data_IF_609246613354
#
_entry.id   IF_609246613354
#
_cell.length_a   1.000
_cell.length_b   1.000
_cell.length_c   1.000
_cell.angle_alpha   90.00
_cell.angle_beta   90.00
_cell.angle_gamma   90.00
#
_symmetry.space_group_name_H-M   'P 1'
#
loop_
_entity.id
_entity.type
_entity.pdbx_description
1 polymer ?
#
# COMPACT_ATOMS: atom_id res chain seq x y z
N UNK A 1 13.06 -3.85 -20.62
CA UNK A 1 14.29 -4.39 -20.21
C UNK A 1 14.57 -3.97 -18.69
N UNK A 2 14.32 -2.85 -18.21
CA UNK A 2 14.52 -2.31 -16.56
C UNK A 2 13.87 -3.48 -15.65
N UNK A 3 12.54 -3.52 -16.00
CA UNK A 3 12.08 -4.59 -14.74
C UNK A 3 12.62 -5.99 -14.61
N UNK A 4 13.37 -6.22 -15.75
CA UNK A 4 13.70 -8.23 -15.93
C UNK A 4 15.21 -8.19 -15.31
N UNK A 5 16.07 -6.88 -15.18
CA UNK A 5 17.19 -6.61 -14.26
C UNK A 5 17.00 -6.46 -12.75
N UNK A 6 15.81 -5.43 -12.59
CA UNK A 6 15.94 -5.10 -11.01
C UNK A 6 14.93 -6.42 -10.17
N UNK A 7 14.04 -6.99 -11.25
CA UNK A 7 13.63 -8.27 -10.44
C UNK A 7 14.12 -9.47 -10.78
N UNK A 8 15.00 -9.38 -11.21
CA UNK A 8 16.05 -10.79 -11.66
C UNK A 8 16.17 -11.37 -10.46
N UNK A 9 15.54 -12.62 -10.66
CA UNK A 9 15.82 -13.90 -9.69
C UNK A 9 16.66 -14.56 -10.12
N UNK A 10 17.86 -14.61 -9.59
CA UNK A 10 18.83 -15.56 -10.05
C UNK A 10 18.33 -17.34 -10.38
N UNK A 11 18.24 -17.93 -11.04
CA UNK A 11 17.69 -19.14 -11.40
C UNK A 11 18.36 -20.22 -10.55
N UNK A 12 17.81 -20.99 -9.67
CA UNK A 12 18.52 -22.05 -8.92
C UNK A 12 18.35 -21.91 -7.35
N UNK A 13 19.41 -23.37 -6.65
CA UNK A 13 18.73 -22.84 -5.08
C UNK A 13 19.24 -21.32 -4.55
N UNK A 14 20.13 -20.58 -4.72
CA UNK A 14 20.44 -19.27 -4.44
C UNK A 14 18.87 -18.49 -4.53
N UNK A 15 17.63 -18.77 -4.67
CA UNK A 15 16.65 -18.08 -4.84
C UNK A 15 16.52 -17.30 -2.95
N UNK A 16 16.99 -17.71 -2.45
CA UNK A 16 17.10 -17.80 -0.55
C UNK A 16 18.25 -16.81 -0.62
N UNK A 17 19.16 -16.76 -1.13
CA UNK A 17 20.30 -15.93 -1.28
C UNK A 17 19.45 -14.67 -2.03
N UNK A 18 19.07 -14.20 -2.70
CA UNK A 18 18.34 -13.17 -3.60
C UNK A 18 17.82 -12.31 -2.39
N UNK A 19 17.04 -12.77 -1.14
CA UNK A 19 16.35 -12.27 -0.03
C UNK A 19 17.81 -11.38 0.60
N UNK A 20 18.37 -12.35 1.13
CA UNK A 20 19.48 -11.79 1.69
C UNK A 20 20.75 -10.72 1.17
N UNK A 21 20.52 -10.63 -0.21
CA UNK A 21 21.15 -9.55 -1.13
C UNK A 21 20.34 -8.10 -0.94
N UNK A 22 19.12 -8.37 -1.29
CA UNK A 22 18.33 -7.21 -0.97
C UNK A 22 18.04 -6.89 0.42
N UNK A 23 18.13 -7.91 1.26
CA UNK A 23 18.31 -6.85 3.13
C UNK A 23 20.02 -6.18 2.72
N UNK A 24 21.06 -6.64 2.36
CA UNK A 24 22.09 -5.51 2.66
C UNK A 24 22.45 -4.55 1.56
N UNK A 25 21.33 -4.70 0.36
CA UNK A 25 21.25 -3.58 -0.57
C UNK A 25 20.14 -2.42 0.26
N UNK A 26 19.62 -2.57 0.66
CA UNK A 26 18.87 -1.71 1.84
C UNK A 26 19.05 -1.19 2.85
N UNK A 27 19.88 -2.20 3.20
CA UNK A 27 20.72 -1.51 4.36
C UNK A 27 21.88 -0.43 4.14
N UNK A 28 22.50 -1.06 3.28
CA UNK A 28 23.65 0.14 2.42
C UNK A 28 22.95 1.38 1.67
N UNK A 29 22.21 1.18 0.92
CA UNK A 29 21.31 2.95 0.54
C UNK A 29 20.96 3.29 1.54
N UNK A 30 20.39 2.53 3.09
CA UNK A 30 19.72 3.68 3.72
C UNK A 30 20.50 4.18 4.47
N UNK A 31 21.99 3.29 4.67
CA UNK A 31 23.40 3.85 5.43
C UNK A 31 23.75 5.33 4.93
N UNK A 32 23.90 4.97 3.28
CA UNK A 32 24.19 6.37 2.65
C UNK A 32 23.43 7.34 2.29
N UNK A 33 22.19 7.11 2.60
CA UNK A 33 21.04 8.47 2.34
C UNK A 33 20.56 8.61 3.16
N UNK A 34 20.60 7.80 4.84
CA UNK A 34 20.58 8.14 6.53
C UNK A 34 19.13 8.40 6.52
N UNK A 35 18.21 7.95 5.49
CA UNK A 35 16.93 8.10 6.15
C UNK A 35 15.42 7.53 5.25
N UNK A 36 15.42 6.45 6.26
CA UNK A 36 14.57 5.28 6.01
C UNK A 36 12.97 5.69 5.32
N UNK A 37 12.56 7.06 5.34
CA UNK A 37 11.21 8.26 5.01
C UNK A 37 11.74 8.12 3.56
N UNK A 38 13.28 8.41 2.83
CA UNK A 38 13.28 8.65 1.64
C UNK A 38 13.53 7.38 0.71
N UNK A 39 13.84 6.62 1.57
CA UNK A 39 13.79 5.10 0.79
C UNK A 39 12.52 4.59 0.63
N UNK A 40 11.66 4.96 2.03
CA UNK A 40 10.20 4.12 1.85
C UNK A 40 9.02 4.84 0.89
N UNK A 41 9.62 6.09 0.86
CA UNK A 41 9.07 6.96 -0.27
C UNK A 41 9.17 7.27 -1.74
N UNK A 42 10.70 6.44 -2.23
CA UNK A 42 10.76 6.20 -3.37
C UNK A 42 10.43 4.92 -3.90
N UNK A 43 10.72 3.64 -2.83
CA UNK A 43 10.36 1.98 -3.08
C UNK A 43 8.50 2.55 -3.53
N UNK A 44 7.61 2.70 -2.80
CA UNK A 44 6.39 2.50 -2.89
C UNK A 44 6.00 2.78 -4.19
N UNK A 45 6.13 3.96 -4.76
CA UNK A 45 5.59 4.46 -6.30
C UNK A 45 6.56 3.41 -7.28
N UNK A 46 7.55 3.11 -6.92
CA UNK A 46 8.17 1.76 -8.11
C UNK A 46 7.46 0.88 -7.88
N UNK A 47 6.76 0.04 -6.48
CA UNK A 47 6.10 -0.98 -6.35
C UNK A 47 5.16 -0.46 -7.34
N UNK A 48 4.23 0.82 -7.07
CA UNK A 48 2.96 1.07 -8.04
C UNK A 48 2.96 0.75 -9.04
N UNK A 49 4.10 1.02 -9.83
CA UNK A 49 4.04 1.13 -11.59
C UNK A 49 4.22 -0.23 -11.50
N UNK A 50 4.94 -1.34 -10.66
CA UNK A 50 5.20 -2.54 -11.23
C UNK A 50 6.51 -2.64 -11.91
N UNK A 51 7.26 -1.72 -10.88
CA UNK A 51 9.01 -1.67 -11.37
C UNK A 51 9.78 -2.76 -10.41
N UNK A 52 9.37 -2.26 -8.97
CA UNK A 52 9.94 -3.47 -7.98
C UNK A 52 8.55 -4.27 -7.54
N UNK A 53 9.03 -5.41 -7.12
CA UNK A 53 7.51 -6.33 -7.23
C UNK A 53 7.44 -6.41 -5.67
N UNK A 54 6.52 -6.58 -4.80
CA UNK A 54 6.38 -6.21 -3.60
C UNK A 54 7.00 -7.70 -2.85
N UNK A 55 6.92 -8.70 -3.30
CA UNK A 55 8.09 -9.29 -2.19
C UNK A 55 9.39 -9.09 -2.38
N UNK A 56 10.10 -8.05 -3.10
CA UNK A 56 11.67 -7.80 -2.68
C UNK A 56 11.22 -6.32 -2.30
N UNK A 57 10.55 -5.87 -2.08
CA UNK A 57 10.21 -4.49 -1.56
C UNK A 57 10.63 -4.82 0.29
N UNK A 58 10.05 -6.21 0.43
CA UNK A 58 9.68 -6.38 1.58
C UNK A 58 10.88 -6.78 2.15
N UNK A 59 12.07 -7.30 1.97
CA UNK A 59 13.58 -7.92 2.45
C UNK A 59 14.12 -6.48 2.08
N UNK A 60 13.99 -5.36 1.17
CA UNK A 60 14.43 -4.20 0.71
C UNK A 60 14.18 -3.54 2.01
N UNK A 61 12.85 -3.38 2.48
CA UNK A 61 12.43 -2.64 3.51
C UNK A 61 13.36 -3.02 5.13
N UNK A 62 13.48 -4.55 5.36
CA UNK A 62 14.29 -4.91 6.40
C UNK A 62 15.50 -4.73 6.73
N UNK A 63 16.29 -4.45 5.22
CA UNK A 63 17.57 -3.90 5.01
C UNK A 63 17.39 -2.41 5.93
N UNK A 64 16.35 -1.81 5.08
CA UNK A 64 16.73 -0.20 5.41
C UNK A 64 16.33 -0.09 7.13
N UNK A 65 15.65 -0.81 7.81
CA UNK A 65 15.60 -0.57 9.27
C UNK A 65 17.07 -1.11 10.17
N UNK A 66 17.69 -1.75 9.39
CA UNK A 66 18.78 -2.24 10.02
C UNK A 66 20.14 -1.19 9.59
N UNK A 67 20.23 -0.30 8.31
CA UNK A 67 20.65 0.65 7.79
C UNK A 67 20.46 2.00 8.87
N UNK A 68 19.07 2.10 9.30
CA UNK A 68 19.05 3.40 10.40
C UNK A 68 19.74 3.10 11.39
N UNK A 69 19.64 2.18 11.89
CA UNK A 69 20.38 1.62 13.19
C UNK A 69 21.94 2.06 13.24
N UNK A 70 22.94 1.93 12.39
CA UNK A 70 23.61 2.17 11.91
C UNK A 70 24.10 3.83 12.14
N UNK A 71 23.02 4.27 11.56
CA UNK A 71 22.98 5.65 11.47
C UNK A 71 22.88 6.31 12.92
N UNK A 72 21.82 5.51 13.83
CA UNK A 72 21.65 5.76 15.27
C UNK A 72 23.14 5.26 16.14
N UNK A 73 23.75 4.42 15.97
CA UNK A 73 25.32 4.37 16.45
C UNK A 73 25.83 5.40 16.16
N UNK A 74 26.66 5.98 14.88
CA UNK A 74 27.11 7.31 14.05
C UNK A 74 26.60 8.61 15.18
N UNK A 75 25.63 8.72 15.44
CA UNK A 75 24.30 9.95 15.44
C UNK A 75 25.09 9.62 17.37
N UNK A 76 25.07 8.52 18.11
CA UNK A 76 25.47 8.25 19.33
C UNK A 76 27.23 8.92 19.45
N UNK A 77 27.46 7.88 18.87
CA UNK A 77 29.04 8.58 18.52
C UNK A 77 29.76 9.52 18.74
N UNK A 78 28.97 10.67 17.94
CA UNK A 78 28.75 11.97 17.55
C UNK A 78 28.27 13.00 18.73
N UNK A 79 27.89 12.29 19.95
CA UNK A 79 26.78 12.89 20.92
C UNK A 79 28.04 13.14 21.90
N UNK A 80 27.70 13.99 22.97
CA UNK A 80 28.76 14.29 24.27
C UNK A 80 29.13 13.14 24.81
N UNK A 81 29.82 13.19 25.64
CA UNK A 81 30.40 12.38 26.35
C UNK A 81 29.43 11.66 27.38
N UNK A 82 28.72 13.12 27.96
CA UNK A 82 27.69 12.69 29.08
C UNK A 82 26.93 11.84 28.74
N UNK A 83 26.24 12.02 27.71
CA UNK A 83 24.94 10.98 27.37
C UNK A 83 25.41 9.79 26.26
N UNK A 84 26.47 9.80 25.95
CA UNK A 84 27.26 9.08 24.90
C UNK A 84 26.53 7.45 25.78
N UNK A 85 26.73 7.23 26.93
CA UNK A 85 26.26 5.23 27.04
C UNK A 85 25.26 5.69 26.98
N UNK A 86 23.96 6.34 27.27
CA UNK A 86 22.61 6.34 27.05
C UNK A 86 22.31 6.36 25.86
N UNK A 87 22.74 7.38 24.62
CA UNK A 87 22.01 7.15 23.29
C UNK A 87 23.20 5.90 22.37
N UNK A 88 24.00 5.16 23.35
CA UNK A 88 24.59 4.25 22.29
C UNK A 88 24.01 2.93 23.03
N UNK A 89 23.18 2.97 24.38
CA UNK A 89 22.66 1.84 24.63
C UNK A 89 20.90 1.82 23.95
N UNK A 90 20.21 2.71 23.85
CA UNK A 90 19.59 2.94 22.30
C UNK A 90 19.52 2.33 21.07
N UNK A 91 20.47 2.78 20.64
CA UNK A 91 21.31 2.63 19.32
C UNK A 91 20.90 1.12 18.92
N UNK A 92 22.40 0.37 20.58
CA UNK A 92 22.28 -1.37 20.32
C UNK A 92 21.00 -2.02 20.37
N UNK A 93 20.11 -1.56 20.84
CA UNK A 93 18.76 -1.96 21.82
C UNK A 93 18.16 -2.34 20.45
N UNK A 94 17.72 -0.76 19.12
CA UNK A 94 17.22 -0.90 18.13
C UNK A 94 17.93 -2.23 17.46
N UNK A 95 19.51 -1.99 17.26
CA UNK A 95 20.29 -3.22 15.96
C UNK A 95 19.88 -4.62 16.70
N UNK A 96 19.78 -4.73 18.09
CA UNK A 96 19.42 -6.19 18.17
C UNK A 96 17.82 -5.98 18.12
N UNK A 97 17.18 -4.95 18.35
CA UNK A 97 15.62 -5.61 18.43
C UNK A 97 15.33 -5.80 16.42
N UNK A 98 15.82 -5.39 15.42
CA UNK A 98 15.62 -5.07 14.33
C UNK A 98 16.45 -6.31 14.08
N UNK A 99 17.78 -6.88 14.09
CA UNK A 99 18.94 -7.91 13.57
C UNK A 99 17.89 -9.14 14.22
N UNK A 100 17.38 -9.53 15.65
CA UNK A 100 16.83 -10.75 15.71
C UNK A 100 15.10 -10.94 15.42
N UNK A 101 14.52 -9.61 15.07
CA UNK A 101 13.35 -9.42 14.27
C UNK A 101 13.15 -10.07 12.87
N UNK A 102 14.36 -9.82 12.23
CA UNK A 102 14.87 -9.99 10.80
C UNK A 102 14.93 -11.62 11.01
N UNK A 103 15.55 -11.92 12.11
CA UNK A 103 16.47 -13.81 12.16
C UNK A 103 14.86 -14.82 12.41
N UNK A 104 14.18 -13.94 13.29
CA UNK A 104 12.96 -14.49 13.64
C UNK A 104 11.84 -14.74 12.72
N UNK A 105 11.09 -13.69 12.04
CA UNK A 105 10.37 -13.45 10.87
C UNK A 105 10.81 -13.77 9.17
N UNK A 106 12.23 -13.61 8.90
CA UNK A 106 12.39 -13.81 7.73
C UNK A 106 12.35 -14.71 7.29
N UNK A 107 13.56 -15.75 7.89
CA UNK A 107 13.83 -16.95 7.31
C UNK A 107 12.56 -18.07 7.29
N UNK A 108 11.65 -17.55 8.23
CA UNK A 108 10.49 -19.07 8.37
C UNK A 108 9.37 -18.21 7.33
N UNK A 109 9.08 -19.31 5.84
CA UNK A 109 8.16 -18.65 5.44
C UNK A 109 6.76 -18.05 5.91
N UNK A 110 6.21 -19.30 6.77
CA UNK A 110 5.07 -18.78 6.93
C UNK A 110 4.83 -17.63 7.92
N UNK A 111 5.69 -16.83 8.32
CA UNK A 111 6.40 -15.99 9.08
C UNK A 111 6.10 -14.34 8.07
N UNK A 112 6.30 -14.69 7.36
CA UNK A 112 6.12 -13.40 6.12
C UNK A 112 4.56 -13.09 5.68
N UNK A 113 3.90 -12.95 7.03
CA UNK A 113 2.41 -12.94 6.71
C UNK A 113 2.17 -11.30 6.17
N UNK A 114 3.19 -10.35 6.38
CA UNK A 114 3.10 -9.15 6.37
C UNK A 114 3.04 -8.78 4.61
N UNK A 115 3.46 -9.64 3.85
CA UNK A 115 2.97 -9.86 1.85
C UNK A 115 1.40 -10.02 1.49
N UNK A 116 1.05 -10.94 2.20
CA UNK A 116 -0.31 -11.27 1.73
C UNK A 116 -1.47 -10.40 2.48
N UNK A 117 -1.20 -10.02 3.88
CA UNK A 117 -1.80 -8.71 4.19
C UNK A 117 -1.42 -7.65 3.22
N UNK A 118 -0.89 -7.18 3.05
CA UNK A 118 -0.43 -5.87 2.24
C UNK A 118 -0.94 -6.08 0.54
N UNK A 119 -0.91 -7.28 -0.15
CA UNK A 119 -1.84 -7.69 -0.98
C UNK A 119 -3.16 -7.77 -1.05
N UNK A 120 -3.54 -8.53 0.08
CA UNK A 120 -4.90 -8.30 0.48
C UNK A 120 -5.85 -6.38 0.76
N UNK A 121 -4.90 -6.26 1.93
CA UNK A 121 -5.38 -4.61 1.86
C UNK A 121 -5.32 -3.70 0.58
N UNK A 122 -4.01 -3.67 -0.31
CA UNK A 122 -4.43 -3.23 -1.87
C UNK A 122 -5.24 -3.24 -2.46
N UNK A 123 -5.70 -4.67 -2.58
CA UNK A 123 -6.65 -5.07 -3.71
C UNK A 123 -8.04 -4.70 -3.26
N UNK A 124 -8.13 -4.61 -1.93
CA UNK A 124 -9.57 -4.27 -0.77
C UNK A 124 -9.90 -2.16 -1.43
N UNK A 125 -8.11 -1.98 -1.35
CA UNK A 125 -8.36 -0.73 -1.56
C UNK A 125 -8.43 -0.02 -2.99
N UNK A 126 -8.16 -1.06 -3.74
CA UNK A 126 -8.29 -0.88 -5.53
C UNK A 126 -9.61 -1.23 -5.79
N UNK A 127 -10.45 -1.72 -4.86
CA UNK A 127 -11.97 -2.62 -5.39
C UNK A 127 -12.90 -1.32 -4.40
N UNK A 128 -12.39 -0.52 -3.37
CA UNK A 128 -13.45 0.45 -2.72
C UNK A 128 -12.18 1.56 -1.93
N UNK A 129 -12.25 3.17 -2.59
CA UNK A 129 -11.70 3.65 -2.29
C UNK A 129 -12.09 4.28 -1.01
N UNK A 130 -13.18 4.54 -0.78
CA UNK A 130 -13.43 4.86 0.67
C UNK A 130 -12.88 4.19 1.62
N UNK A 131 -12.70 2.82 1.38
CA UNK A 131 -11.84 1.79 2.72
C UNK A 131 -10.65 2.63 2.62
N UNK A 132 -9.98 3.00 1.81
CA UNK A 132 -8.84 3.75 2.41
C UNK A 132 -9.00 5.10 3.40
N UNK A 133 -9.66 5.44 2.63
CA UNK A 133 -10.07 6.78 3.79
C UNK A 133 -10.30 6.32 5.32
N UNK A 134 -11.42 5.33 5.47
CA UNK A 134 -11.76 4.95 6.78
C UNK A 134 -10.78 4.19 7.66
N UNK A 135 -9.92 3.33 6.69
CA UNK A 135 -8.70 2.60 7.38
C UNK A 135 -7.60 3.74 7.62
N UNK A 136 -7.67 4.41 7.47
CA UNK A 136 -6.47 5.70 7.35
C UNK A 136 -6.79 6.37 8.82
N UNK A 137 -8.22 6.76 8.94
CA UNK A 137 -9.00 7.65 10.11
C UNK A 137 -8.69 6.40 11.02
N UNK A 138 -9.67 4.68 10.88
CA UNK A 138 -9.53 4.34 11.93
C UNK A 138 -8.38 3.90 12.50
N UNK A 139 -7.14 3.53 11.48
CA UNK A 139 -5.96 3.04 12.13
C UNK A 139 -4.65 4.19 12.52
N UNK A 140 -4.79 5.36 11.95
CA UNK A 140 -4.37 6.26 12.58
C UNK A 140 -4.60 7.50 13.52
N UNK A 141 -6.06 7.48 14.07
CA UNK A 141 -6.81 8.46 14.78
C UNK A 141 -7.30 7.05 15.84
N UNK A 142 -8.56 6.38 15.39
CA UNK A 142 -9.29 6.10 16.08
C UNK A 142 -8.49 4.72 17.18
N UNK A 143 -7.54 4.27 16.77
CA UNK A 143 -6.42 2.73 17.44
C UNK A 143 -5.84 3.76 18.09
N UNK A 144 -4.91 4.67 17.90
CA UNK A 144 -4.22 5.51 19.07
C UNK A 144 -4.73 6.28 20.15
N UNK A 145 -6.06 6.95 19.71
CA UNK A 145 -6.73 7.13 20.56
C UNK A 145 -7.42 6.58 21.76
N UNK A 146 -7.94 5.03 21.20
CA UNK A 146 -8.21 3.91 21.71
C UNK A 146 -7.33 3.65 22.99
N UNK A 147 -6.11 3.02 22.75
CA UNK A 147 -4.46 2.97 23.62
C UNK A 147 -4.53 4.04 24.19
N UNK A 148 -4.60 5.36 23.95
CA UNK A 148 -4.53 6.28 24.75
C UNK A 148 -5.15 6.72 25.84
N UNK A 149 -6.98 6.54 25.79
CA UNK A 149 -7.79 6.59 26.51
C UNK A 149 -8.00 5.64 27.36
N UNK A 150 -7.57 4.08 26.76
CA UNK A 150 -7.15 3.18 28.09
C UNK A 150 -6.29 3.21 28.55
N UNK A 151 -5.00 3.97 28.62
CA UNK A 151 -3.94 4.30 29.36
C UNK A 151 -4.37 5.21 30.31
N UNK A 152 -4.93 6.14 30.39
CA UNK A 152 -5.94 6.87 30.90
C UNK A 152 -6.41 6.26 32.30
N UNK A 153 -6.53 6.48 33.45
CA UNK A 153 -6.73 5.55 34.33
C UNK A 153 -8.44 6.17 34.78
N UNK A 154 -9.12 6.59 34.36
CA UNK A 154 -10.18 7.00 34.68
C UNK A 154 -11.36 5.94 33.74
N UNK A 155 -12.62 5.24 34.61
CA UNK A 155 -13.73 4.40 33.99
C UNK A 155 -14.35 5.29 33.17
N UNK A 156 -14.54 6.93 33.28
CA UNK A 156 -15.06 7.75 32.25
C UNK A 156 -14.52 7.77 30.92
N UNK A 157 -13.30 7.44 30.41
CA UNK A 157 -12.73 7.61 29.27
C UNK A 157 -12.81 6.21 28.41
N UNK A 158 -13.04 5.71 29.19
CA UNK A 158 -13.07 3.83 28.63
C UNK A 158 -14.90 3.66 28.09
N UNK A 159 -15.94 4.59 28.83
CA UNK A 159 -17.26 4.88 28.60
C UNK A 159 -17.65 5.63 27.70
N UNK A 160 -16.55 6.45 27.13
CA UNK A 160 -16.34 7.52 26.42
C UNK A 160 -16.19 7.18 24.87
N UNK A 161 -14.91 6.56 24.61
CA UNK A 161 -14.85 5.87 23.80
C UNK A 161 -15.22 4.88 23.69
N UNK A 162 -15.18 4.03 24.01
CA UNK A 162 -15.49 2.09 24.22
C UNK A 162 -17.23 1.99 23.77
N UNK A 163 -18.10 3.24 24.56
CA UNK A 163 -19.51 3.16 24.45
C UNK A 163 -19.64 2.90 23.45
N UNK A 164 -19.73 4.50 22.22
CA UNK A 164 -19.97 4.48 20.83
C UNK A 164 -19.67 3.13 20.22
N UNK A 165 -18.42 2.73 20.30
CA UNK A 165 -18.37 1.02 19.64
C UNK A 165 -18.93 0.07 19.43
N UNK A 166 -19.08 -0.21 21.60
CA UNK A 166 -19.72 -1.34 21.88
C UNK A 166 -21.05 -1.31 21.55
N UNK A 167 -21.75 -0.26 21.92
CA UNK A 167 -23.22 0.10 21.62
C UNK A 167 -23.00 0.39 20.03
N UNK A 168 -22.99 -0.12 18.98
CA UNK A 168 -22.81 -0.08 17.73
C UNK A 168 -22.25 -1.60 17.20
N UNK A 169 -21.74 -1.95 18.06
CA UNK A 169 -21.32 -3.29 18.23
C UNK A 169 -22.42 -4.31 18.54
N UNK A 170 -23.19 -3.87 19.55
CA UNK A 170 -24.14 -4.66 20.10
C UNK A 170 -25.26 -4.23 19.55
N UNK A 171 -25.54 -3.57 18.51
CA UNK A 171 -27.10 -3.02 18.10
C UNK A 171 -27.03 -4.35 16.76
N UNK A 172 -25.59 -4.48 16.22
CA UNK A 172 -25.24 -5.10 14.89
C UNK A 172 -25.67 -6.77 15.21
N UNK A 173 -25.20 -6.91 16.81
CA UNK A 173 -25.35 -8.77 17.14
C UNK A 173 -26.85 -8.48 17.65
N UNK A 174 -27.79 -8.22 18.09
CA UNK A 174 -29.08 -8.04 18.62
C UNK A 174 -29.89 -7.82 17.30
N UNK A 175 -29.46 -7.06 16.00
CA UNK A 175 -29.96 -6.98 14.66
C UNK A 175 -30.04 -8.41 13.91
N UNK A 176 -28.55 -9.27 14.41
CA UNK A 176 -28.52 -10.76 14.07
C UNK A 176 -28.89 -11.58 14.26
N UNK A 177 -29.24 -11.10 16.19
CA UNK A 177 -30.06 -12.41 16.44
C UNK A 177 -31.38 -12.37 16.55
N UNK A 178 -32.05 -11.28 16.62
CA UNK A 178 -33.53 -11.57 16.40
C UNK A 178 -33.94 -11.38 15.05
N UNK A 179 -33.14 -11.37 13.84
CA UNK A 179 -33.13 -11.74 12.31
C UNK A 179 -33.18 -13.19 12.25
N UNK A 180 -32.10 -14.14 13.40
CA UNK A 180 -32.41 -15.61 13.24
C UNK A 180 -33.16 -16.17 14.07
N UNK A 181 -33.49 -15.56 15.43
CA UNK A 181 -34.39 -16.43 16.46
C UNK A 181 -36.35 -15.75 16.58
N UNK A 182 -36.51 -14.72 15.65
CA UNK A 182 -37.95 -14.43 15.14
C UNK A 182 -37.78 -13.21 14.31
N UNK A 183 -38.13 -13.54 13.41
CA UNK A 183 -38.49 -12.13 12.23
C UNK A 183 -39.45 -11.96 11.99
N UNK A 184 -40.58 -12.35 13.04
CA UNK A 184 -41.91 -11.36 13.27
C UNK A 184 -41.51 -10.43 14.05
N UNK A 185 -41.09 -10.28 15.09
CA UNK A 185 -41.39 -9.09 16.18
C UNK A 185 -40.79 -7.65 15.53
N UNK A 186 -39.87 -7.74 14.62
CA UNK A 186 -39.16 -6.52 14.06
C UNK A 186 -39.85 -5.93 13.01
N UNK A 187 -40.52 -4.35 12.85
CA UNK A 187 -41.02 -3.69 12.04
C UNK A 187 -40.75 -4.01 10.74
N UNK A 188 -41.47 -4.24 9.35
CA UNK A 188 -40.67 -4.18 7.64
C UNK A 188 -39.56 -3.56 7.63
N UNK A 189 -39.39 -2.22 8.19
CA UNK A 189 -38.29 -1.60 7.37
C UNK A 189 -36.68 -2.28 8.31
N UNK A 190 -36.52 -2.58 9.53
CA UNK A 190 -35.63 -3.33 9.81
C UNK A 190 -35.28 -5.07 9.34
N UNK A 191 -36.35 -5.62 8.42
CA UNK A 191 -36.17 -6.76 8.40
C UNK A 191 -35.82 -6.92 6.83
N UNK A 192 -35.78 -6.30 6.35
CA UNK A 192 -35.68 -6.22 4.77
C UNK A 192 -34.07 -4.99 4.47
N UNK A 193 -33.88 -4.29 5.57
CA UNK A 193 -32.64 -2.74 5.16
C UNK A 193 -33.15 -1.94 4.46
N UNK A 194 -34.14 -1.94 3.70
CA UNK A 194 -34.98 -1.06 2.49
C UNK A 194 -34.61 0.36 3.06
N UNK A 195 -35.18 0.28 4.47
CA UNK A 195 -35.89 1.66 4.85
C UNK A 195 -33.94 2.51 4.88
N UNK A 196 -32.94 1.75 4.60
CA UNK A 196 -31.78 2.72 5.30
C UNK A 196 -31.34 3.10 3.46
N UNK A 197 -30.70 5.08 3.37
CA UNK A 197 -30.61 5.30 2.13
C UNK A 197 -29.99 4.66 1.51
N UNK A 198 -30.08 4.31 0.04
CA UNK A 198 -29.07 3.78 -0.69
C UNK A 198 -27.41 3.75 -0.25
N UNK A 199 -27.03 4.93 -0.18
CA UNK A 199 -26.07 5.07 0.34
C UNK A 199 -25.09 4.13 1.18
N UNK A 200 -25.99 3.65 2.32
CA UNK A 200 -25.00 2.85 3.28
C UNK A 200 -25.91 1.37 3.01
N UNK A 201 -26.42 0.85 1.94
CA UNK A 201 -26.52 -0.16 1.28
C UNK A 201 -26.19 -1.06 -0.31
N UNK A 202 -25.67 0.91 -0.54
CA UNK A 202 -25.22 -0.32 -1.97
C UNK A 202 -24.32 1.48 -2.11
N UNK A 203 -22.98 1.12 -2.50
CA UNK A 203 -21.94 2.32 -2.86
C UNK A 203 -22.04 2.75 -3.91
N UNK A 204 -22.66 2.61 -4.97
CA UNK A 204 -23.25 3.21 -6.05
C UNK A 204 -23.84 4.34 -6.26
N UNK A 205 -24.41 4.99 -5.42
CA UNK A 205 -24.74 6.32 -4.81
C UNK A 205 -23.27 7.69 -5.06
N UNK A 206 -22.15 6.88 -3.89
CA UNK A 206 -21.54 7.76 -3.52
C UNK A 206 -20.18 7.75 -4.40
N UNK A 207 -20.34 6.53 -5.35
CA UNK A 207 -19.29 6.24 -6.59
C UNK A 207 -19.61 7.81 -7.70
N UNK A 208 -20.72 7.64 -7.83
CA UNK A 208 -21.39 8.90 -9.11
C UNK A 208 -21.00 10.33 -8.22
N UNK A 209 -21.28 10.41 -6.94
CA UNK A 209 -20.58 11.89 -6.47
C UNK A 209 -19.46 12.14 -6.32
N UNK A 210 -18.60 11.35 -6.11
CA UNK A 210 -17.36 11.28 -5.60
C UNK A 210 -16.29 11.28 -6.80
N UNK A 211 -17.22 10.63 -8.30
CA UNK A 211 -16.44 10.97 -9.37
C UNK A 211 -16.25 12.12 -10.28
N UNK A 212 -17.71 12.81 -9.76
CA UNK A 212 -18.06 13.85 -10.30
C UNK A 212 -17.48 15.13 -9.25
N UNK A 213 -16.83 15.12 -8.20
CA UNK A 213 -16.15 15.74 -6.88
C UNK A 213 -14.41 15.63 -7.45
N UNK A 214 -14.07 14.15 -7.47
CA UNK A 214 -12.60 14.23 -7.55
C UNK A 214 -12.34 13.82 -9.31
N UNK A 215 -12.77 13.33 -9.83
CA UNK A 215 -13.19 13.04 -11.44
C UNK A 215 -12.98 13.75 -12.32
N UNK A 216 -13.61 14.80 -12.46
CA UNK A 216 -14.13 15.61 -13.03
C UNK A 216 -12.82 16.46 -14.29
N UNK A 217 -11.30 16.45 -13.01
CA UNK A 217 -9.94 17.12 -13.55
C UNK A 217 -9.00 16.29 -14.00
N UNK A 218 -9.24 15.32 -13.85
CA UNK A 218 -8.33 13.60 -14.66
C UNK A 218 -8.54 13.32 -15.75
N UNK A 219 -10.00 13.26 -16.18
CA UNK A 219 -9.95 12.19 -17.04
C UNK A 219 -9.72 13.25 -18.73
N UNK A 220 -9.95 14.54 -18.86
CA UNK A 220 -9.57 15.61 -20.01
C UNK A 220 -7.74 15.75 -20.29
N UNK A 221 -7.26 15.04 -19.33
CA UNK A 221 -6.12 15.12 -19.97
C UNK A 221 -5.29 14.11 -20.11
N UNK A 222 -5.99 12.65 -20.67
CA UNK A 222 -5.69 11.36 -21.25
C UNK A 222 -6.63 11.01 -22.18
N UNK A 223 -7.48 12.33 -23.14
CA UNK A 223 -8.16 11.55 -24.21
C UNK A 223 -7.39 12.52 -25.56
N UNK A 224 -6.76 13.24 -25.23
CA UNK A 224 -5.80 14.20 -26.34
C UNK A 224 -4.52 13.63 -27.15
N UNK A 225 -4.13 12.28 -26.35
CA UNK A 225 -3.01 11.56 -27.41
C UNK A 225 -3.28 10.33 -27.90
N UNK A 226 -4.46 9.42 -28.48
CA UNK A 226 -4.70 8.69 -28.63
C UNK A 226 -5.96 8.49 -29.46
N UNK A 227 -6.11 9.84 -30.16
CA UNK A 227 -6.52 10.66 -31.64
C UNK A 227 -5.93 10.80 -32.81
N UNK A 228 -4.24 10.78 -32.50
CA UNK A 228 -3.38 10.71 -33.23
C UNK A 228 -2.30 9.77 -33.76
N UNK A 229 -2.72 8.82 -33.27
CA UNK A 229 -1.79 7.37 -33.39
C UNK A 229 -2.95 5.98 -34.42
N UNK A 230 -3.78 6.41 -34.96
CA UNK A 230 -4.99 5.94 -35.79
C UNK A 230 -4.73 6.68 -37.39
N UNK A 231 -4.08 7.82 -37.72
CA UNK A 231 -4.17 7.71 -39.15
C UNK A 231 -2.65 8.00 -39.58
N UNK A 232 -1.64 7.29 -39.10
CA UNK A 232 -0.48 7.09 -39.59
C UNK A 232 -0.67 5.83 -40.45
N UNK A 233 -1.04 4.84 -40.39
CA UNK A 233 -0.93 3.71 -40.92
C UNK A 233 -2.09 3.59 -42.19
N UNK A 234 -2.95 4.55 -42.75
CA UNK A 234 -3.30 4.65 -43.88
C UNK A 234 -2.61 5.61 -44.34
N UNK A 235 -1.38 6.09 -44.49
CA UNK A 235 -0.80 7.18 -45.67
C UNK A 235 -0.21 6.27 -46.06
N UNK A 236 0.77 5.12 -45.67
CA UNK A 236 1.93 4.49 -45.86
C UNK A 236 1.27 3.57 -47.49
N UNK A 237 0.26 2.93 -46.94
CA UNK A 237 -0.61 2.10 -48.22
C UNK A 237 -0.65 2.53 -49.20
N UNK A 238 -0.77 3.92 -49.40
CA UNK A 238 -0.61 4.63 -50.53
C UNK A 238 -0.01 5.14 -51.59
N UNK A 239 1.28 4.99 -50.80
CA UNK A 239 2.62 5.83 -51.63
C UNK A 239 3.49 4.70 -52.16
N UNK A 240 3.02 3.34 -51.53
CA UNK A 240 3.89 1.82 -51.88
C UNK A 240 2.73 1.39 -53.38
N UNK A 241 1.89 1.89 -53.71
CA UNK A 241 1.36 1.58 -55.20
C UNK A 241 1.77 2.39 -56.30
N UNK A 242 2.34 3.50 -56.13
CA UNK A 242 2.59 4.29 -56.93
C UNK A 242 4.07 4.47 -57.33
N UNK A 243 5.04 3.68 -56.98
CA UNK A 243 6.67 3.80 -57.47
C UNK A 243 6.48 2.38 -57.97
N UNK A 244 5.88 1.80 -58.67
CA UNK A 244 6.23 0.32 -59.47
C UNK A 244 5.53 0.00 -60.63
N UNK A 245 5.62 1.32 -61.29
CA UNK A 245 4.99 1.33 -62.75
C UNK A 245 5.81 2.51 -63.64
N UNK A 246 6.86 2.69 -64.19
CA UNK A 246 7.46 3.37 -64.94
C UNK A 246 8.40 2.41 -65.46
N UNK A 247 7.58 1.55 -66.35
CA UNK A 247 8.59 0.71 -67.92
C UNK A 247 8.45 1.97 -69.14
N UNK A 248 9.60 2.09 -69.83
CA UNK A 248 10.02 3.03 -70.92
C UNK A 248 9.55 2.24 -72.07
N UNK A 249 9.81 3.77 -72.87
CA UNK A 249 9.86 3.51 -74.50
C UNK A 249 8.65 4.34 -75.16
N UNK A 250 9.10 5.35 -75.61
CA UNK A 250 9.58 5.30 -76.95
C UNK A 250 8.70 4.96 -77.70
N UNK A 251 8.31 6.40 -79.06
CA UNK A 251 8.18 6.64 -80.40
C UNK A 251 6.75 7.51 -81.27
N UNK A 252 7.00 8.30 -81.24
CA UNK A 252 6.57 9.55 -82.37
C UNK A 252 6.11 10.46 -81.92
#
# INVERSE_FOLDING_TARGET
MIKKFVNAEFPGPLGYLTGYIAILIGAGLTFVVQSSSIFTSTLTPLVGIGVIELDRMYPLTLGSNIGTTTTAILSALASDSDHLRDTLQVAFCHLFFNITGILIFYPIPYLRFPIPMAKFLGNRTANYRWFAIVYIILMFFAFPALIFALSIPGWYVLLGVAGPFVLVAIIVVIIKVIQAKKPGMLPVKLRNWKFLPKPMRSLEPYDRVMQKVFFCTRFQQGKGSSEQNGNATSLESGYMTKASNGHGHTRL
#
